data_IF_861993203754
#
_entry.id   IF_861993203754
#
_cell.length_a   1.000
_cell.length_b   1.000
_cell.length_c   1.000
_cell.angle_alpha   90.00
_cell.angle_beta   90.00
_cell.angle_gamma   90.00
#
_symmetry.space_group_name_H-M   'P 1'
#
loop_
_entity.id
_entity.type
_entity.pdbx_description
1 polymer ?
#
# COMPACT_ATOMS: atom_id res chain seq x y z
N UNK A 1 16.29 1.33 -3.63
CA UNK A 1 15.70 0.03 -4.24
C UNK A 1 15.44 -0.88 -3.39
N UNK A 2 14.71 -1.98 -2.71
CA UNK A 2 14.29 -2.80 -1.70
C UNK A 2 14.96 -3.75 -2.23
N UNK A 3 15.56 -4.80 -1.40
CA UNK A 3 15.57 -6.46 -1.34
C UNK A 3 14.52 -7.03 -0.01
N UNK A 4 14.36 -7.93 0.08
CA UNK A 4 14.17 -8.71 1.10
C UNK A 4 14.53 -10.27 1.04
N UNK A 5 14.63 -11.22 1.95
CA UNK A 5 15.28 -12.66 1.81
C UNK A 5 14.78 -13.43 3.09
N UNK A 6 13.75 -14.51 2.71
CA UNK A 6 13.55 -15.33 3.87
C UNK A 6 14.12 -16.45 3.40
N UNK A 7 15.17 -17.08 4.34
CA UNK A 7 15.80 -18.67 4.02
C UNK A 7 14.98 -20.10 4.74
N UNK A 8 13.46 -19.83 5.28
CA UNK A 8 12.84 -20.51 5.56
C UNK A 8 11.64 -20.84 4.39
N UNK A 9 11.07 -19.89 3.73
CA UNK A 9 10.38 -20.14 2.51
C UNK A 9 11.82 -20.14 1.00
N UNK A 10 12.88 -19.98 1.28
CA UNK A 10 13.86 -19.50 0.64
C UNK A 10 12.98 -18.27 -0.44
N UNK A 11 12.29 -17.46 0.07
CA UNK A 11 11.61 -16.67 -1.36
C UNK A 11 12.94 -15.36 -1.05
N UNK A 12 12.51 -14.78 -2.55
CA UNK A 12 13.33 -13.62 -2.69
C UNK A 12 11.96 -12.54 -3.13
N UNK A 13 12.24 -11.05 -2.23
CA UNK A 13 11.32 -10.31 -2.78
C UNK A 13 12.05 -8.61 -3.25
N UNK A 14 11.67 -8.13 -3.81
CA UNK A 14 12.34 -6.88 -4.58
C UNK A 14 10.99 -6.05 -5.03
N UNK A 15 12.00 -4.77 -4.93
CA UNK A 15 11.08 -3.48 -5.32
C UNK A 15 11.69 -2.54 -5.32
N UNK A 16 10.96 -1.37 -5.91
CA UNK A 16 11.29 -0.19 -6.25
C UNK A 16 10.16 1.12 -5.73
N UNK A 17 10.26 2.21 -5.50
CA UNK A 17 9.29 3.24 -4.92
C UNK A 17 9.98 4.52 -5.29
N UNK A 18 9.53 5.37 -6.53
CA UNK A 18 9.74 7.23 -6.60
C UNK A 18 8.62 7.64 -6.60
N UNK A 19 8.65 8.70 -5.86
CA UNK A 19 7.69 10.21 -5.26
C UNK A 19 7.93 11.23 -6.29
N UNK A 20 7.07 11.69 -6.46
CA UNK A 20 7.15 12.89 -7.28
C UNK A 20 6.12 13.89 -6.51
N UNK A 21 6.56 15.13 -6.05
CA UNK A 21 5.39 15.97 -5.46
C UNK A 21 6.10 17.56 -6.37
N UNK A 22 5.02 18.14 -6.56
CA UNK A 22 5.14 19.37 -6.87
C UNK A 22 3.85 20.67 -6.44
N UNK A 23 4.39 21.35 -5.82
CA UNK A 23 4.02 22.36 -5.29
C UNK A 23 2.62 23.53 -6.24
N UNK A 24 1.41 23.14 -5.89
CA UNK A 24 0.80 23.80 -7.30
C UNK A 24 0.39 25.36 -6.40
N UNK A 25 0.35 25.78 -5.17
CA UNK A 25 0.33 27.00 -5.28
C UNK A 25 0.58 27.10 -3.54
N UNK A 26 0.76 28.07 -2.86
CA UNK A 26 1.36 27.68 -1.12
C UNK A 26 0.50 26.83 -0.93
N UNK A 27 -1.17 26.99 -1.10
CA UNK A 27 -1.75 25.66 0.09
C UNK A 27 -1.90 24.68 -0.52
N UNK A 28 -1.79 24.00 -1.86
CA UNK A 28 -1.91 23.11 -2.64
C UNK A 28 -0.46 22.36 -3.47
N UNK A 29 -0.38 21.51 -2.53
CA UNK A 29 0.81 20.20 -3.61
C UNK A 29 0.09 19.15 -3.98
N UNK A 30 0.62 18.91 -5.12
CA UNK A 30 -0.07 17.49 -5.86
C UNK A 30 1.25 16.41 -5.44
N UNK A 31 0.93 14.86 -5.03
CA UNK A 31 1.62 14.19 -4.84
C UNK A 31 1.81 12.92 -6.00
N UNK A 32 2.36 12.51 -6.18
CA UNK A 32 2.53 11.04 -7.25
C UNK A 32 3.68 9.60 -6.24
N UNK A 33 3.41 9.00 -6.27
CA UNK A 33 4.08 7.68 -6.14
C UNK A 33 3.93 6.45 -6.98
N UNK A 34 4.88 6.13 -7.32
CA UNK A 34 5.10 4.95 -8.61
C UNK A 34 5.51 3.85 -7.67
N UNK A 35 5.32 2.40 -7.49
CA UNK A 35 5.69 1.68 -6.27
C UNK A 35 5.70 0.37 -7.33
N UNK A 36 6.81 -0.63 -7.55
CA UNK A 36 6.88 -2.06 -8.25
C UNK A 36 7.58 -2.97 -7.19
N UNK A 37 6.73 -3.71 -6.57
CA UNK A 37 7.28 -4.97 -5.86
C UNK A 37 6.99 -6.42 -6.82
N UNK A 38 8.11 -7.34 -6.33
CA UNK A 38 7.94 -8.57 -6.94
C UNK A 38 8.23 -9.33 -5.72
N UNK A 39 7.12 -10.69 -5.79
CA UNK A 39 7.31 -11.40 -4.96
C UNK A 39 7.52 -12.95 -5.61
N UNK A 40 8.54 -13.73 -5.72
CA UNK A 40 9.12 -14.14 -6.32
C UNK A 40 8.25 -15.84 -6.14
N UNK A 41 7.80 -15.94 -4.70
CA UNK A 41 7.65 -17.57 -4.55
C UNK A 41 5.47 -16.81 -3.19
N UNK A 42 5.09 -15.91 -3.49
CA UNK A 42 4.31 -15.38 -3.14
C UNK A 42 4.27 -15.51 -1.24
N UNK A 43 5.25 -15.35 -0.96
CA UNK A 43 5.94 -15.08 0.48
C UNK A 43 5.14 -13.74 1.65
N UNK A 44 5.83 -12.98 0.77
CA UNK A 44 5.98 -11.76 1.25
C UNK A 44 4.41 -10.79 1.35
N UNK A 45 4.03 -11.29 0.51
CA UNK A 45 2.27 -10.44 0.21
C UNK A 45 1.41 -12.10 0.22
N UNK A 46 0.34 -11.43 1.87
CA UNK A 46 -0.78 -12.27 1.98
C UNK A 46 -2.14 -11.76 1.84
N UNK A 47 -3.47 -12.43 1.77
CA UNK A 47 -4.84 -11.80 1.87
C UNK A 47 -4.81 -12.29 3.25
N UNK A 48 -5.49 -11.64 4.43
CA UNK A 48 -5.37 -12.00 5.72
C UNK A 48 -7.28 -12.16 5.73
N UNK A 49 -8.04 -12.75 5.80
CA UNK A 49 -9.18 -13.09 5.97
C UNK A 49 -9.63 -12.95 7.15
N UNK A 50 -9.05 -12.97 8.14
CA UNK A 50 -9.32 -12.68 10.02
C UNK A 50 -8.13 -11.63 10.15
N UNK A 51 -8.42 -10.37 11.18
CA UNK A 51 -7.96 -9.09 11.51
C UNK A 51 -6.77 -9.96 12.51
N UNK A 52 -6.73 -10.80 13.01
CA UNK A 52 -5.74 -11.89 13.62
C UNK A 52 -5.02 -12.27 13.53
N UNK A 53 -5.15 -12.63 12.39
CA UNK A 53 -4.51 -13.82 11.11
C UNK A 53 -2.77 -13.09 10.90
N UNK A 54 -2.64 -11.65 10.64
CA UNK A 54 -1.66 -11.00 10.18
C UNK A 54 -0.49 -11.54 11.77
N UNK A 55 -1.16 -11.11 13.06
CA UNK A 55 -0.21 -11.17 14.72
C UNK A 55 0.12 -12.01 14.58
N UNK A 56 -0.75 -13.49 14.14
CA UNK A 56 -0.22 -14.86 14.58
C UNK A 56 0.75 -15.50 13.66
N UNK A 57 0.60 -15.27 12.59
CA UNK A 57 1.78 -15.54 11.37
C UNK A 57 2.96 -14.87 11.56
N UNK A 58 2.66 -13.52 11.98
CA UNK A 58 4.17 -12.89 12.73
C UNK A 58 4.84 -13.41 14.19
N UNK A 59 3.75 -14.13 14.75
CA UNK A 59 4.50 -14.47 16.22
C UNK A 59 4.64 -16.30 16.14
N UNK A 60 4.62 -17.02 14.81
CA UNK A 60 4.95 -17.99 14.08
C UNK A 60 3.65 -19.17 14.97
N UNK A 61 2.40 -18.62 14.51
CA UNK A 61 1.26 -19.53 14.90
C UNK A 61 0.66 -19.70 14.00
N UNK A 62 -0.24 -20.67 13.30
CA UNK A 62 -0.69 -20.91 12.19
C UNK A 62 -1.76 -19.94 12.17
N UNK A 63 -2.26 -19.62 11.16
CA UNK A 63 -3.65 -18.69 10.57
C UNK A 63 -5.06 -19.32 10.81
N UNK A 64 -5.94 -18.92 11.19
CA UNK A 64 -7.19 -20.00 11.62
C UNK A 64 -8.28 -19.99 10.22
N UNK A 65 -8.20 -18.93 9.45
CA UNK A 65 -9.37 -18.59 8.78
C UNK A 65 -8.46 -19.34 7.16
N UNK A 66 -9.05 -20.43 6.77
CA UNK A 66 -8.74 -20.71 5.52
C UNK A 66 -8.40 -20.11 4.26
N UNK A 67 -9.22 -19.01 4.12
CA UNK A 67 -9.18 -18.05 3.36
C UNK A 67 -8.38 -16.94 3.36
N UNK A 68 -7.57 -17.15 4.34
CA UNK A 68 -6.35 -16.63 4.37
C UNK A 68 -5.00 -17.31 3.49
N UNK A 69 -4.53 -16.09 2.15
CA UNK A 69 -4.16 -16.97 0.96
C UNK A 69 -2.72 -15.95 1.00
N UNK A 70 -1.61 -16.89 0.59
CA UNK A 70 -0.46 -16.14 -0.05
C UNK A 70 -1.03 -15.22 -1.38
N UNK A 71 -0.77 -14.21 -1.38
CA UNK A 71 -0.77 -13.42 -3.03
C UNK A 71 -0.20 -14.50 -4.07
N UNK A 72 0.39 -15.25 -4.16
CA UNK A 72 0.50 -15.89 -4.80
C UNK A 72 2.07 -15.41 -5.97
N UNK A 73 2.79 -15.98 -6.91
CA UNK A 73 3.85 -15.72 -7.51
C UNK A 73 3.70 -14.04 -8.14
N UNK A 74 3.99 -13.43 -7.74
CA UNK A 74 3.01 -11.90 -8.28
C UNK A 74 4.16 -10.79 -8.55
N UNK A 75 3.84 -9.90 -9.09
CA UNK A 75 4.79 -8.81 -9.12
C UNK A 75 3.29 -7.91 -9.20
N UNK A 76 3.98 -7.28 -8.53
CA UNK A 76 2.52 -5.93 -7.83
C UNK A 76 3.42 -4.48 -8.30
N UNK A 77 2.02 -3.76 -9.22
CA UNK A 77 2.84 -2.56 -9.32
C UNK A 77 1.77 -1.64 -9.02
N UNK A 78 2.00 -0.05 -8.23
CA UNK A 78 1.17 0.96 -7.77
C UNK A 78 1.66 2.14 -8.15
N UNK A 79 0.20 2.93 -8.47
CA UNK A 79 -0.15 4.25 -8.52
C UNK A 79 -0.50 5.00 -7.87
N UNK A 80 0.15 6.12 -7.17
CA UNK A 80 -0.69 6.46 -5.75
C UNK A 80 -0.51 7.63 -6.50
N UNK A 81 -1.85 9.18 -6.04
CA UNK A 81 -1.85 9.97 -6.74
C UNK A 81 -2.92 11.05 -5.52
N UNK A 82 -2.53 11.85 -4.76
CA UNK A 82 -2.58 12.77 -3.79
C UNK A 82 -2.61 14.21 -3.80
N UNK A 83 -3.01 14.85 -3.06
CA UNK A 83 -3.12 16.10 -2.88
C UNK A 83 -2.31 16.31 -1.20
N UNK A 84 -2.19 17.48 -0.85
CA UNK A 84 -2.12 18.20 0.34
C UNK A 84 -2.71 19.64 0.25
N UNK A 85 -3.96 19.36 1.45
CA UNK A 85 -4.26 21.27 0.92
C UNK A 85 -4.28 21.63 2.63
N UNK A 86 -3.79 22.64 2.71
CA UNK A 86 -3.81 24.22 3.82
C UNK A 86 -4.72 24.74 3.68
N UNK A 87 -6.12 24.51 3.88
CA UNK A 87 -6.95 25.62 4.22
C UNK A 87 -7.16 26.76 5.14
N UNK A 88 -7.44 28.01 4.65
CA UNK A 88 -7.19 29.40 5.36
C UNK A 88 -8.60 28.88 6.28
N UNK A 89 -7.93 28.49 7.37
CA UNK A 89 -8.95 28.58 8.61
C UNK A 89 -8.06 29.37 9.66
N UNK A 90 -9.16 30.17 10.68
CA UNK A 90 -8.91 30.86 11.89
C UNK A 90 -7.83 30.26 13.08
N UNK A 91 -6.91 30.44 13.13
CA UNK A 91 -6.27 30.02 15.00
C UNK A 91 -7.37 29.25 15.75
N UNK A 92 -7.54 28.49 16.45
CA UNK A 92 -6.10 27.96 16.11
C UNK A 92 -5.72 26.34 15.07
N UNK A 93 -6.51 26.31 14.52
CA UNK A 93 -6.24 25.10 13.26
C UNK A 93 -5.65 25.63 12.02
N UNK A 94 -4.68 26.74 12.38
CA UNK A 94 -3.90 27.40 11.32
C UNK A 94 -3.15 26.25 10.76
N UNK A 95 -2.45 24.89 11.43
CA UNK A 95 -1.79 23.80 11.32
C UNK A 95 -2.95 22.60 10.01
N UNK A 96 -4.07 22.75 10.20
CA UNK A 96 -4.88 21.75 9.47
C UNK A 96 -3.65 21.56 7.85
N UNK A 97 -3.64 20.27 7.57
CA UNK A 97 -3.39 19.99 6.23
C UNK A 97 -4.39 18.81 6.06
N UNK A 98 -5.22 19.15 5.18
CA UNK A 98 -6.60 17.46 4.39
C UNK A 98 -5.75 16.87 2.69
N UNK A 99 -5.13 16.03 2.98
CA UNK A 99 -4.66 15.16 2.23
C UNK A 99 -5.54 13.91 2.03
N UNK A 100 -6.51 13.85 0.20
CA UNK A 100 -6.78 13.02 -0.12
C UNK A 100 -6.14 12.09 -0.92
N UNK A 101 -6.34 10.57 -1.53
CA UNK A 101 -5.30 10.40 -2.08
C UNK A 101 -6.16 9.12 -2.91
N UNK A 102 -5.90 8.65 -3.83
CA UNK A 102 -6.15 7.74 -4.68
C UNK A 102 -5.29 6.64 -5.56
N UNK A 103 -5.35 5.56 -5.14
CA UNK A 103 -4.24 4.51 -5.48
C UNK A 103 -4.81 3.19 -6.35
N UNK A 104 -4.36 2.87 -7.23
CA UNK A 104 -4.52 1.91 -7.81
C UNK A 104 -3.33 0.37 -8.00
N UNK A 105 -3.14 -0.51 -7.29
CA UNK A 105 -2.85 -1.58 -7.33
C UNK A 105 -3.01 -2.69 -8.81
N UNK A 106 -1.72 -3.07 -8.99
CA UNK A 106 -2.20 -4.22 -9.86
C UNK A 106 -1.13 -5.45 -10.22
N UNK A 107 -2.06 -6.40 -10.49
CA UNK A 107 -1.13 -7.36 -10.80
C UNK A 107 0.04 -7.15 -11.99
N UNK A 108 1.12 -6.94 -12.14
CA UNK A 108 1.79 -7.10 -13.58
C UNK A 108 2.25 -8.09 -14.45
N UNK A 109 2.07 -9.23 -13.80
CA UNK A 109 1.89 -10.57 -14.30
C UNK A 109 0.96 -11.61 -14.54
N UNK A 110 -0.26 -10.79 -14.40
CA UNK A 110 -1.23 -11.30 -14.46
C UNK A 110 -2.22 -12.03 -13.81
N UNK A 111 -1.52 -12.57 -12.42
CA UNK A 111 -2.46 -12.96 -11.18
C UNK A 111 -3.36 -12.47 -10.43
N UNK A 112 -4.23 -13.66 -9.93
CA UNK A 112 -5.47 -12.57 -9.32
C UNK A 112 -4.97 -12.66 -7.99
N UNK A 113 -4.99 -11.27 -7.37
CA UNK A 113 -4.09 -11.24 -5.76
C UNK A 113 -4.74 -10.44 -5.15
N UNK A 114 -6.24 -9.56 -5.85
CA UNK A 114 -6.82 -9.19 -5.17
C UNK A 114 -8.35 -9.68 -5.04
N UNK A 115 -9.44 -8.65 -4.13
CA UNK A 115 -10.84 -9.05 -3.79
C UNK A 115 -11.01 -10.60 -3.93
N UNK A 116 -10.08 -11.52 -2.82
CA UNK A 116 -10.47 -12.74 -2.39
C UNK A 116 -10.33 -13.83 -3.90
N UNK A 117 -8.67 -13.06 -4.18
CA UNK A 117 -7.92 -13.66 -5.76
C UNK A 117 -9.14 -13.94 -6.77
N UNK A 118 -10.12 -13.05 -6.89
CA UNK A 118 -10.77 -13.30 -8.23
C UNK A 118 -10.45 -11.79 -8.96
N UNK A 119 -9.48 -10.95 -8.80
CA UNK A 119 -9.15 -9.67 -9.20
C UNK A 119 -8.10 -9.46 -9.12
N UNK A 120 -7.32 -8.33 -10.55
CA UNK A 120 -6.29 -7.94 -11.13
C UNK A 120 -6.00 -7.26 -10.65
N UNK A 121 -6.60 -5.73 -10.17
CA UNK A 121 -6.77 -4.91 -9.90
C UNK A 121 -7.75 -4.38 -9.03
N UNK A 122 -6.81 -3.26 -8.14
CA UNK A 122 -8.03 -3.26 -6.30
C UNK A 122 -7.35 -1.76 -6.71
N UNK A 123 -8.49 -0.37 -6.52
CA UNK A 123 -8.63 0.56 -6.27
C UNK A 123 -8.90 1.54 -5.20
N UNK A 124 -8.11 1.98 -4.28
CA UNK A 124 -8.44 2.23 -3.18
C UNK A 124 -8.23 4.02 -3.04
N UNK A 125 -9.28 4.41 -2.48
CA UNK A 125 -9.48 5.52 -1.77
C UNK A 125 -9.34 6.01 -0.69
N UNK A 126 -8.56 6.74 0.21
CA UNK A 126 -8.42 7.44 1.51
C UNK A 126 -8.79 9.07 1.45
N UNK A 127 -8.33 9.43 3.09
CA UNK A 127 -8.48 10.92 3.16
C UNK A 127 -8.05 10.95 4.99
N UNK A 128 -7.08 11.80 4.76
CA UNK A 128 -6.45 11.96 6.37
C UNK A 128 -6.14 13.47 6.72
N UNK A 129 -5.96 13.64 7.47
CA UNK A 129 -5.69 14.94 8.16
C UNK A 129 -4.76 15.13 9.24
N UNK A 130 -4.16 16.34 9.23
CA UNK A 130 -2.99 16.51 9.98
C UNK A 130 -3.27 17.96 10.57
N UNK A 131 -3.48 17.65 12.43
CA UNK A 131 -3.39 18.85 12.85
C UNK A 131 -2.28 19.39 13.86
N UNK A 132 -1.56 20.88 13.41
CA UNK A 132 -0.50 21.04 13.91
C UNK A 132 -0.69 21.85 15.20
N UNK A 133 -0.55 21.79 16.54
CA UNK A 133 -0.80 23.34 17.55
C UNK A 133 0.44 23.76 17.83
#
# INVERSE_FOLDING_TARGET
MNYARDDLGNADGFGVAQYFTYAITDKVTAKIRGEIWRDDKGFFVAQFADPHDPVRALDGEATIDPRTIGGGRTAYGALTVGLDIKPAVPKPLTGLTIRPELRVDHSLNGTRSFNDSKDQTLFTAAVDAIITF
#
